data_IF_236275278751
#
_entry.id   IF_236275278751
#
_cell.length_a   1.000
_cell.length_b   1.000
_cell.length_c   1.000
_cell.angle_alpha   90.00
_cell.angle_beta   90.00
_cell.angle_gamma   90.00
#
_symmetry.space_group_name_H-M   'P 1'
#
loop_
_entity.id
_entity.type
_entity.pdbx_description
1 polymer ?
#
# COMPACT_ATOMS: atom_id res chain seq x y z
N UNK A 1 10.15 24.46 -45.38
CA UNK A 1 11.34 24.57 -44.38
C UNK A 1 10.74 25.76 -43.27
N UNK A 2 10.85 25.19 -42.48
CA UNK A 2 11.10 25.83 -41.41
C UNK A 2 9.37 26.50 -40.21
N UNK A 3 9.22 25.67 -39.32
CA UNK A 3 8.57 25.57 -38.55
C UNK A 3 8.78 26.96 -37.37
N UNK A 4 8.02 27.16 -36.35
CA UNK A 4 7.61 27.41 -35.14
C UNK A 4 6.63 28.98 -35.34
N UNK A 5 5.70 29.05 -34.10
CA UNK A 5 5.07 30.73 -33.88
C UNK A 5 3.83 30.06 -33.03
N UNK A 6 4.09 29.37 -31.63
CA UNK A 6 3.23 28.66 -30.29
C UNK A 6 1.47 29.46 -30.47
N UNK A 7 0.58 29.46 -30.89
CA UNK A 7 -0.60 30.12 -30.66
C UNK A 7 -0.73 30.12 -29.19
N UNK A 8 -0.90 31.98 -29.16
CA UNK A 8 -1.51 32.84 -28.21
C UNK A 8 -2.61 33.04 -28.28
N UNK A 9 -3.58 31.96 -27.36
CA UNK A 9 -4.85 32.43 -27.74
C UNK A 9 -5.28 32.47 -26.77
N UNK A 10 -5.97 33.58 -25.60
CA UNK A 10 -6.40 33.53 -24.65
C UNK A 10 -7.93 32.92 -24.82
N UNK A 11 -8.20 31.92 -23.29
CA UNK A 11 -9.72 32.54 -22.77
C UNK A 11 -10.50 33.05 -23.01
N UNK A 12 -11.47 32.04 -23.14
CA UNK A 12 -12.78 32.61 -23.57
C UNK A 12 -13.88 31.42 -23.28
N UNK A 13 -14.17 31.32 -21.64
CA UNK A 13 -15.36 30.63 -20.88
C UNK A 13 -16.00 31.42 -21.56
N UNK A 14 -17.07 29.87 -22.09
CA UNK A 14 -18.69 30.36 -22.47
C UNK A 14 -19.37 29.32 -21.23
N UNK A 15 -19.49 29.94 -20.21
CA UNK A 15 -20.07 29.08 -19.18
C UNK A 15 -21.97 28.52 -20.06
N UNK A 16 -22.46 27.34 -20.17
CA UNK A 16 -23.86 27.24 -20.38
C UNK A 16 -24.13 26.55 -19.68
N UNK A 17 -25.03 27.31 -19.17
CA UNK A 17 -26.38 27.70 -18.02
C UNK A 17 -26.74 25.79 -17.75
N UNK A 18 -25.79 24.96 -16.78
CA UNK A 18 -26.79 24.07 -15.94
C UNK A 18 -26.84 24.33 -14.30
N UNK A 19 -27.88 24.87 -13.84
CA UNK A 19 -28.16 25.39 -12.95
C UNK A 19 -27.79 24.57 -11.42
N UNK A 20 -27.30 25.16 -10.57
CA UNK A 20 -26.89 24.58 -9.52
C UNK A 20 -25.98 25.47 -8.87
N UNK A 21 -27.40 26.37 -7.96
CA UNK A 21 -26.35 27.11 -6.66
C UNK A 21 -26.31 25.99 -5.57
N UNK A 22 -24.86 24.84 -5.74
CA UNK A 22 -24.21 24.63 -4.41
C UNK A 22 -23.01 25.39 -4.22
N UNK A 23 -23.04 25.93 -3.19
CA UNK A 23 -22.41 26.48 -2.18
C UNK A 23 -20.62 25.99 -2.09
N UNK A 24 -19.67 26.69 -1.78
CA UNK A 24 -18.59 25.86 -1.90
C UNK A 24 -18.12 25.21 -0.28
N UNK A 25 -19.24 24.95 0.23
CA UNK A 25 -19.39 23.84 1.76
C UNK A 25 -19.22 22.57 1.98
N UNK A 26 -18.25 22.17 1.16
CA UNK A 26 -18.20 20.68 1.21
C UNK A 26 -16.77 20.05 1.34
N UNK A 27 -16.41 20.54 2.18
CA UNK A 27 -14.89 20.45 3.14
C UNK A 27 -15.40 19.75 4.36
N UNK A 28 -16.47 20.25 5.18
CA UNK A 28 -16.77 20.12 6.15
C UNK A 28 -17.97 19.04 6.51
N UNK A 29 -18.53 17.72 5.45
CA UNK A 29 -19.01 17.10 5.84
C UNK A 29 -18.67 16.19 6.81
N UNK A 30 -18.24 15.72 7.76
CA UNK A 30 -18.32 15.10 8.72
C UNK A 30 -19.51 13.82 8.57
N UNK A 31 -19.52 12.70 8.26
CA UNK A 31 -20.96 12.04 8.11
C UNK A 31 -21.50 12.01 9.83
N UNK A 32 -22.47 11.76 10.50
CA UNK A 32 -23.30 12.32 11.40
C UNK A 32 -24.08 10.91 11.63
N UNK A 33 -23.02 9.84 11.74
CA UNK A 33 -22.97 8.66 12.55
C UNK A 33 -23.13 8.91 13.68
N UNK A 34 -24.72 8.26 13.97
CA UNK A 34 -25.39 8.05 15.49
C UNK A 34 -25.05 6.86 15.90
N UNK A 35 -23.59 6.94 16.45
CA UNK A 35 -23.22 6.55 17.49
C UNK A 35 -21.96 5.98 17.61
N UNK A 36 -21.47 7.20 18.55
CA UNK A 36 -20.42 7.97 19.55
C UNK A 36 -20.30 7.13 20.03
N UNK A 37 -19.54 6.37 20.25
CA UNK A 37 -19.34 5.17 21.16
C UNK A 37 -17.83 5.67 21.72
N UNK A 38 -18.00 6.29 23.70
CA UNK A 38 -17.33 7.19 24.30
C UNK A 38 -15.93 6.53 24.57
N UNK A 39 -15.28 6.08 23.50
CA UNK A 39 -14.07 4.72 23.71
C UNK A 39 -12.68 6.10 22.55
N UNK A 40 -13.12 6.95 22.13
CA UNK A 40 -13.03 7.94 21.78
C UNK A 40 -11.89 8.84 21.84
N UNK A 41 -11.89 9.56 23.16
CA UNK A 41 -11.04 10.40 23.85
C UNK A 41 -10.19 10.73 23.99
N UNK A 42 -8.96 9.17 24.48
CA UNK A 42 -8.02 9.58 25.01
C UNK A 42 -6.98 9.49 23.26
N UNK A 43 -7.41 9.02 22.44
CA UNK A 43 -6.84 9.07 21.02
C UNK A 43 -6.54 10.58 20.35
N UNK A 44 -7.77 11.01 21.23
CA UNK A 44 -7.92 12.46 20.56
C UNK A 44 -7.09 13.38 20.95
N UNK A 45 -6.77 12.97 22.18
CA UNK A 45 -5.89 13.87 22.98
C UNK A 45 -4.18 13.96 22.98
N UNK A 46 -4.03 12.30 22.45
CA UNK A 46 -3.10 12.54 22.18
C UNK A 46 -2.81 12.84 20.63
N UNK A 47 -3.46 12.83 19.49
CA UNK A 47 -2.86 13.30 18.30
C UNK A 47 -3.40 15.21 18.71
N UNK A 48 -3.49 15.49 19.14
CA UNK A 48 -3.82 16.80 19.53
C UNK A 48 -2.34 17.30 20.08
N UNK A 49 -1.45 16.41 20.96
CA UNK A 49 -0.32 16.35 21.41
C UNK A 49 0.90 16.86 20.57
N UNK A 50 0.67 15.58 19.44
CA UNK A 50 1.34 15.21 18.35
C UNK A 50 1.56 16.39 17.35
N UNK A 51 0.31 16.63 17.36
CA UNK A 51 -0.05 18.20 16.16
C UNK A 51 0.64 19.30 17.00
N UNK A 52 0.72 19.53 17.82
CA UNK A 52 1.44 20.49 18.82
C UNK A 52 2.54 20.54 18.75
N UNK A 53 3.31 19.32 19.27
CA UNK A 53 4.65 19.25 19.05
C UNK A 53 5.25 19.27 17.90
N UNK A 54 4.99 19.56 16.44
CA UNK A 54 4.98 20.03 15.39
C UNK A 54 5.38 21.57 14.72
N UNK A 55 4.38 21.73 15.81
CA UNK A 55 4.73 23.46 15.52
C UNK A 55 5.64 24.25 16.25
N UNK A 56 6.98 24.86 15.50
CA UNK A 56 7.73 25.80 16.56
C UNK A 56 6.99 27.27 17.00
N UNK A 57 7.10 27.69 17.84
CA UNK A 57 6.84 29.01 18.43
C UNK A 57 7.79 29.87 18.25
N UNK A 58 9.26 29.46 18.30
CA UNK A 58 10.20 30.61 17.93
C UNK A 58 10.92 29.77 17.20
N UNK A 59 12.01 30.61 16.49
CA UNK A 59 13.64 30.18 15.63
C UNK A 59 14.01 29.22 15.81
N UNK A 60 14.69 29.41 17.48
CA UNK A 60 15.49 27.92 17.90
C UNK A 60 15.05 26.56 17.82
N UNK A 61 13.45 26.33 18.18
CA UNK A 61 12.87 25.58 17.93
C UNK A 61 12.24 24.82 16.57
N UNK A 62 12.13 25.93 15.55
CA UNK A 62 12.26 25.68 14.14
C UNK A 62 13.58 24.30 13.72
N UNK A 63 14.46 24.81 14.19
CA UNK A 63 15.39 23.35 14.08
C UNK A 63 14.86 21.94 14.41
N UNK A 64 14.73 22.03 15.52
CA UNK A 64 14.25 20.88 16.09
C UNK A 64 13.05 20.23 15.38
N UNK A 65 12.20 21.14 15.23
CA UNK A 65 10.68 21.03 14.48
C UNK A 65 11.29 19.97 13.46
N UNK A 66 12.05 20.84 12.44
CA UNK A 66 12.33 19.84 11.05
C UNK A 66 12.99 18.79 11.46
N UNK A 67 13.86 18.64 12.54
CA UNK A 67 14.16 17.55 13.05
C UNK A 67 13.63 16.26 12.97
N UNK A 68 12.20 16.63 13.70
CA UNK A 68 11.06 15.50 14.67
C UNK A 68 10.06 15.15 12.84
N UNK A 69 9.74 16.02 12.59
CA UNK A 69 9.67 15.65 10.60
C UNK A 69 9.86 14.79 10.19
N UNK A 70 11.42 15.36 9.99
CA UNK A 70 12.36 14.37 8.78
C UNK A 70 12.23 12.78 9.66
N UNK A 71 12.48 12.85 10.51
CA UNK A 71 12.05 11.08 11.19
C UNK A 71 10.75 10.91 11.16
N UNK A 72 9.92 11.37 11.08
CA UNK A 72 8.31 11.04 11.12
C UNK A 72 8.42 10.63 9.41
N UNK A 73 8.51 11.28 8.95
CA UNK A 73 8.35 10.71 7.21
C UNK A 73 9.56 9.77 6.79
N UNK A 74 10.49 9.94 7.31
CA UNK A 74 11.58 8.55 7.07
C UNK A 74 10.80 6.97 7.83
N UNK A 75 10.57 7.44 8.82
CA UNK A 75 9.96 5.93 9.49
C UNK A 75 8.06 5.94 8.91
N UNK A 76 7.66 7.36 8.14
CA UNK A 76 6.27 7.09 7.32
C UNK A 76 6.77 5.63 5.93
N UNK A 77 8.06 6.22 5.39
CA UNK A 77 8.89 5.68 4.01
C UNK A 77 9.07 4.00 4.44
N UNK A 78 9.53 3.93 5.64
CA UNK A 78 9.79 2.20 6.14
C UNK A 78 8.07 1.55 6.57
N UNK A 79 6.87 2.08 7.13
CA UNK A 79 5.66 1.67 7.55
C UNK A 79 5.03 1.40 6.04
N UNK A 80 5.20 2.13 4.77
CA UNK A 80 4.63 2.23 3.20
C UNK A 80 5.69 0.88 2.52
N UNK A 81 6.73 1.01 3.14
CA UNK A 81 7.74 -0.42 2.64
C UNK A 81 6.94 -1.60 3.03
N UNK A 82 7.03 -1.88 3.73
CA UNK A 82 6.63 -2.45 4.66
C UNK A 82 5.29 -3.21 4.54
N UNK A 83 4.22 -2.11 4.61
CA UNK A 83 3.15 -2.66 3.79
C UNK A 83 3.04 -3.39 2.76
N UNK A 84 3.91 -3.03 1.38
CA UNK A 84 3.94 -3.24 0.49
C UNK A 84 4.64 -4.57 -0.03
N UNK A 85 5.18 -5.08 1.32
CA UNK A 85 5.96 -6.43 0.92
C UNK A 85 4.69 -7.24 1.55
N UNK A 86 3.99 -6.93 2.73
CA UNK A 86 2.75 -6.90 3.29
C UNK A 86 1.81 -7.90 1.62
N UNK A 87 1.09 -7.02 1.11
CA UNK A 87 0.31 -6.72 0.54
C UNK A 87 1.02 -7.80 -0.64
N UNK A 88 2.10 -7.49 -1.25
CA UNK A 88 2.72 -8.57 -2.43
C UNK A 88 2.19 -10.20 -1.84
N UNK A 89 2.88 -10.26 -0.34
CA UNK A 89 2.60 -11.57 0.32
C UNK A 89 0.67 -12.39 0.19
N UNK A 90 0.44 -11.38 0.62
CA UNK A 90 -1.15 -11.41 0.50
C UNK A 90 -2.22 -11.53 -1.11
N UNK A 91 -1.35 -11.24 -1.59
CA UNK A 91 -1.53 -11.76 -3.49
C UNK A 91 -1.48 -13.42 -3.61
N UNK A 92 -0.08 -13.35 -3.34
CA UNK A 92 0.22 -14.84 -3.39
C UNK A 92 -0.39 -15.60 -2.87
N UNK A 93 -1.39 -15.62 -1.91
CA UNK A 93 -1.89 -17.04 -1.76
C UNK A 93 -3.26 -16.64 -2.33
N UNK A 94 -3.70 -15.86 -3.54
CA UNK A 94 -4.35 -16.44 -4.43
C UNK A 94 -5.73 -16.57 -4.02
N UNK A 95 -6.51 -16.10 -2.66
CA UNK A 95 -7.97 -16.78 -2.27
C UNK A 95 -7.64 -18.14 -1.18
N UNK A 96 -6.46 -18.63 -1.14
CA UNK A 96 -6.47 -19.50 0.38
C UNK A 96 -6.84 -18.67 1.16
N UNK A 97 -7.87 -18.93 2.14
CA UNK A 97 -7.91 -18.35 3.49
C UNK A 97 -6.93 -18.75 4.67
N UNK A 98 -6.31 -19.78 4.60
CA UNK A 98 -5.21 -20.89 5.95
C UNK A 98 -4.21 -20.02 5.52
N UNK A 99 -3.50 -19.34 4.37
CA UNK A 99 -2.71 -18.71 3.90
C UNK A 99 -2.55 -17.08 4.27
N UNK A 100 -3.76 -16.49 3.78
CA UNK A 100 -3.82 -15.21 4.20
C UNK A 100 -4.08 -14.89 6.26
N UNK A 101 -4.49 -15.88 6.85
CA UNK A 101 -4.78 -16.27 8.17
C UNK A 101 -2.82 -16.13 8.57
N UNK A 102 -1.90 -17.00 8.18
CA UNK A 102 -0.91 -17.42 8.04
C UNK A 102 -0.13 -16.12 7.81
N UNK A 103 0.24 -15.60 6.96
CA UNK A 103 0.23 -14.47 6.74
C UNK A 103 0.10 -13.04 7.09
N UNK A 104 -1.00 -12.93 7.73
CA UNK A 104 -1.89 -12.40 8.83
C UNK A 104 -0.96 -12.33 9.96
N UNK A 105 -0.90 -13.60 10.56
CA UNK A 105 -0.23 -13.87 11.87
C UNK A 105 1.15 -13.13 11.92
N UNK A 106 1.97 -13.56 10.71
CA UNK A 106 3.52 -13.19 10.47
C UNK A 106 3.66 -11.65 10.35
N UNK A 107 2.67 -11.10 10.06
CA UNK A 107 2.35 -9.82 9.61
C UNK A 107 2.29 -8.72 11.02
N UNK A 108 1.54 -9.32 11.72
CA UNK A 108 1.35 -9.07 13.23
C UNK A 108 2.29 -8.99 13.89
N UNK A 109 3.34 -10.60 13.91
CA UNK A 109 4.85 -10.67 15.38
C UNK A 109 5.37 -9.61 14.47
N UNK A 110 5.79 -9.22 13.05
CA UNK A 110 6.43 -8.45 12.78
C UNK A 110 6.37 -6.58 12.99
N UNK A 111 5.16 -6.48 13.43
CA UNK A 111 4.92 -5.35 14.05
C UNK A 111 4.92 -4.86 14.99
N UNK A 112 4.92 -5.92 15.93
CA UNK A 112 5.14 -6.62 17.25
C UNK A 112 6.21 -5.98 17.62
N UNK A 113 7.38 -6.73 16.90
CA UNK A 113 9.08 -6.64 16.71
C UNK A 113 9.40 -5.24 16.82
N UNK A 114 8.77 -4.84 15.51
CA UNK A 114 9.23 -3.08 15.08
C UNK A 114 8.59 -2.74 16.20
N UNK A 115 7.58 -2.49 17.09
CA UNK A 115 6.97 -1.84 18.19
C UNK A 115 7.58 -2.03 19.47
N UNK A 116 8.01 -3.03 19.20
CA UNK A 116 8.98 -3.53 20.76
C UNK A 116 10.88 -3.30 21.11
N UNK A 117 11.06 -2.58 19.08
CA UNK A 117 12.52 -2.12 18.71
C UNK A 117 13.34 -3.53 18.87
N UNK A 118 13.01 -5.25 18.51
CA UNK A 118 13.64 -6.25 18.61
C UNK A 118 13.87 -6.25 16.91
N UNK A 119 13.07 -5.71 16.32
CA UNK A 119 13.57 -6.56 15.11
C UNK A 119 14.26 -5.53 14.16
N UNK A 120 15.33 -6.81 13.37
CA UNK A 120 16.44 -6.10 12.65
C UNK A 120 15.95 -4.85 11.70
N UNK A 121 17.03 -4.11 11.83
CA UNK A 121 17.20 -2.58 11.13
C UNK A 121 16.07 -3.04 9.43
N UNK A 122 17.02 -4.19 8.48
CA UNK A 122 16.32 -4.27 7.39
C UNK A 122 14.79 -4.57 7.57
N UNK A 123 14.20 -5.57 8.45
CA UNK A 123 12.81 -5.80 8.36
C UNK A 123 12.44 -4.30 9.05
N UNK A 124 12.79 -3.58 9.53
CA UNK A 124 12.10 -2.23 9.97
C UNK A 124 12.08 -1.37 8.90
N UNK A 125 13.23 -1.52 7.93
CA UNK A 125 12.99 -0.48 6.80
C UNK A 125 12.14 -0.70 5.97
N UNK A 126 11.44 -2.26 6.15
CA UNK A 126 11.08 -2.66 4.80
C UNK A 126 11.64 -3.32 4.10
N UNK A 127 12.94 -3.37 3.32
CA UNK A 127 13.71 -4.30 3.03
C UNK A 127 13.74 -6.38 3.27
N UNK A 128 13.63 -6.08 4.05
CA UNK A 128 13.60 -7.94 3.79
C UNK A 128 12.06 -8.48 4.84
N UNK A 129 12.12 -9.62 4.73
CA UNK A 129 11.27 -10.20 5.02
C UNK A 129 11.64 -11.18 6.70
N UNK A 130 10.89 -10.86 7.53
CA UNK A 130 11.08 -11.41 8.69
C UNK A 130 10.97 -13.22 8.60
N UNK A 131 12.40 -13.67 8.81
CA UNK A 131 12.45 -15.56 8.21
C UNK A 131 12.26 -16.22 9.30
N UNK A 132 11.29 -15.70 10.38
CA UNK A 132 10.71 -16.97 11.34
C UNK A 132 9.53 -17.74 9.99
N UNK A 133 9.86 -18.75 9.41
CA UNK A 133 9.07 -19.90 9.07
C UNK A 133 9.02 -19.23 7.38
N UNK A 134 9.69 -19.85 6.59
CA UNK A 134 8.55 -19.88 5.34
C UNK A 134 7.59 -20.25 5.32
N UNK A 135 6.65 -19.24 4.76
CA UNK A 135 5.38 -19.70 5.12
C UNK A 135 5.35 -20.84 3.40
N UNK A 136 4.53 -22.00 3.98
CA UNK A 136 4.44 -22.97 2.53
C UNK A 136 4.34 -22.74 1.57
N UNK A 137 5.03 -22.64 0.59
CA UNK A 137 4.68 -22.89 -0.72
C UNK A 137 3.75 -23.44 -1.27
N UNK A 138 2.44 -22.67 -1.45
CA UNK A 138 1.36 -23.40 -2.22
C UNK A 138 1.85 -24.57 -3.50
N UNK A 139 1.70 -25.90 -2.87
CA UNK A 139 1.95 -26.82 -3.58
C UNK A 139 1.28 -26.63 -4.65
N UNK A 140 0.26 -25.92 -5.22
CA UNK A 140 -0.79 -26.23 -6.28
C UNK A 140 -0.54 -25.43 -7.38
N UNK A 141 0.78 -24.97 -7.73
CA UNK A 141 1.36 -24.66 -8.47
C UNK A 141 1.94 -26.11 -9.33
N UNK A 142 2.58 -26.78 -9.04
CA UNK A 142 3.09 -28.19 -9.49
C UNK A 142 1.91 -29.07 -10.73
N UNK A 143 0.32 -29.07 -9.87
CA UNK A 143 -0.28 -29.82 -10.58
C UNK A 143 -0.38 -28.92 -12.61
N UNK A 144 -0.21 -27.41 -12.45
CA UNK A 144 0.17 -26.73 -14.08
C UNK A 144 0.74 -27.16 -14.50
N UNK A 145 2.11 -27.49 -14.12
CA UNK A 145 3.62 -27.63 -14.75
C UNK A 145 3.18 -29.53 -15.20
N UNK A 146 2.57 -30.41 -14.07
CA UNK A 146 2.60 -31.90 -14.85
C UNK A 146 1.43 -32.09 -15.83
N UNK A 147 0.52 -30.92 -15.94
CA UNK A 147 -0.74 -30.89 -16.99
C UNK A 147 -0.30 -30.28 -18.19
N UNK A 148 0.47 -29.40 -17.96
CA UNK A 148 1.69 -29.03 -19.64
C UNK A 148 2.25 -29.44 -19.87
N UNK A 149 3.32 -30.90 -19.35
CA UNK A 149 4.03 -31.76 -19.92
C UNK A 149 3.18 -32.41 -20.56
N UNK A 150 2.02 -33.08 -19.64
CA UNK A 150 1.13 -34.26 -20.49
C UNK A 150 0.34 -33.93 -21.73
N UNK A 151 -0.08 -32.59 -21.73
CA UNK A 151 0.05 -31.94 -22.89
C UNK A 151 0.48 -31.99 -24.32
N UNK A 152 1.60 -31.44 -24.18
CA UNK A 152 2.62 -31.75 -24.99
C UNK A 152 2.65 -33.03 -25.66
N UNK A 153 3.41 -33.87 -24.77
CA UNK A 153 3.69 -35.10 -24.79
C UNK A 153 2.54 -36.12 -26.03
N UNK A 154 1.29 -35.46 -25.75
CA UNK A 154 0.22 -36.04 -26.50
C UNK A 154 0.27 -35.32 -27.60
N UNK A 155 0.47 -33.93 -28.38
CA UNK A 155 0.56 -33.46 -29.25
C UNK A 155 1.93 -33.72 -30.51
N UNK A 156 2.95 -34.21 -29.60
CA UNK A 156 3.99 -35.07 -30.63
C UNK A 156 3.92 -36.15 -30.95
N UNK A 157 3.02 -37.28 -29.90
CA UNK A 157 2.65 -38.33 -30.64
C UNK A 157 1.70 -38.39 -31.73
N UNK A 158 1.02 -37.50 -32.22
CA UNK A 158 -0.84 -37.51 -32.76
C UNK A 158 0.28 -36.91 -34.69
N UNK A 159 1.34 -36.10 -34.02
CA UNK A 159 2.16 -35.32 -35.38
C UNK A 159 2.88 -36.68 -36.02
N UNK A 160 3.83 -37.58 -35.14
CA UNK A 160 4.28 -37.89 -35.77
C UNK A 160 3.81 -39.41 -36.54
N UNK A 161 2.49 -39.46 -36.48
CA UNK A 161 1.90 -41.18 -36.66
C UNK A 161 1.45 -40.15 -37.89
N UNK A 162 1.34 -38.94 -38.44
CA UNK A 162 0.62 -38.45 -39.88
C UNK A 162 1.60 -38.10 -41.06
N UNK A 163 2.92 -38.54 -40.09
CA UNK A 163 4.10 -38.37 -41.21
C UNK A 163 4.21 -39.92 -41.65
N UNK A 164 3.55 -41.44 -41.34
CA UNK A 164 4.09 -42.91 -40.93
C UNK A 164 2.92 -43.37 -41.90
N UNK A 165 2.10 -42.22 -42.74
CA UNK A 165 0.93 -43.08 -43.76
C UNK A 165 1.32 -42.27 -44.76
#
# INVERSE_FOLDING_TARGET
>A
MGLNGVGSVLLLICIASGRASESFDAFDAAPASSKASAASKPHRMEHLRFQRSLVADSEEEAAEVREKERKVFEQGKHIRARKALFEKRLAACYGDETCRKVVAAQQLEIERQVASGTAPAAVVEGREEHKAGEPPVSTGGWLRQTLGAAFGYMHDLVSKRQEAM
#
